data_IF_582669515483
#
_entry.id   IF_582669515483
#
_cell.length_a   1.000
_cell.length_b   1.000
_cell.length_c   1.000
_cell.angle_alpha   90.00
_cell.angle_beta   90.00
_cell.angle_gamma   90.00
#
_symmetry.space_group_name_H-M   'P 1'
#
loop_
_entity.id
_entity.type
_entity.pdbx_description
1 polymer ?
#
# COMPACT_ATOMS: atom_id res chain seq x y z
N UNK A 1 -14.84 -29.38 14.03
CA UNK A 1 -14.26 -27.94 14.15
C UNK A 1 -15.26 -27.47 14.77
N UNK A 2 -15.58 -27.15 15.70
CA UNK A 2 -16.63 -25.85 16.88
C UNK A 2 -16.13 -24.84 16.26
N UNK A 3 -17.32 -23.86 15.84
CA UNK A 3 -17.32 -22.32 15.40
C UNK A 3 -18.05 -22.18 16.52
N UNK A 4 -18.24 -20.54 16.80
CA UNK A 4 -18.43 -19.68 17.92
C UNK A 4 -19.08 -18.39 16.82
N UNK A 5 -19.85 -17.49 17.83
CA UNK A 5 -20.32 -16.26 17.69
C UNK A 5 -19.54 -15.51 18.09
N UNK A 6 -18.74 -14.26 17.25
CA UNK A 6 -17.97 -13.14 17.88
C UNK A 6 -18.89 -12.39 19.23
N UNK A 7 -20.01 -12.76 19.60
CA UNK A 7 -20.74 -12.43 20.79
C UNK A 7 -20.44 -13.12 21.61
N UNK A 8 -20.37 -14.61 21.62
CA UNK A 8 -20.25 -15.64 22.77
C UNK A 8 -18.51 -15.75 23.41
N UNK A 9 -17.90 -15.05 22.35
CA UNK A 9 -16.49 -14.96 22.54
C UNK A 9 -16.13 -14.08 24.21
N UNK A 10 -16.44 -12.54 23.16
CA UNK A 10 -16.20 -11.70 23.99
C UNK A 10 -17.25 -10.19 24.29
N UNK A 11 -16.82 -9.46 24.54
CA UNK A 11 -17.99 -8.22 25.04
C UNK A 11 -16.92 -6.95 23.95
N UNK A 12 -17.48 -6.11 23.24
CA UNK A 12 -17.40 -5.49 22.30
C UNK A 12 -17.85 -3.35 22.85
N UNK A 13 -17.00 -3.08 23.51
CA UNK A 13 -17.30 -2.30 23.63
C UNK A 13 -16.72 -0.46 23.01
N UNK A 14 -17.87 0.23 22.62
CA UNK A 14 -18.28 1.21 21.69
C UNK A 14 -17.42 1.78 22.19
N UNK A 15 -16.01 3.24 21.58
CA UNK A 15 -15.59 4.28 22.04
C UNK A 15 -16.66 5.26 21.96
N UNK A 16 -16.38 6.51 22.57
CA UNK A 16 -17.23 7.46 22.63
C UNK A 16 -17.04 8.59 21.51
N UNK A 17 -18.37 9.72 21.10
CA UNK A 17 -18.53 10.10 20.44
C UNK A 17 -17.82 11.58 20.57
N UNK A 18 -17.08 11.82 20.30
CA UNK A 18 -15.85 13.12 20.31
C UNK A 18 -16.25 13.78 19.47
N UNK A 19 -16.58 14.66 19.63
CA UNK A 19 -17.04 16.19 19.25
C UNK A 19 -15.60 16.96 18.34
N UNK A 20 -15.59 17.40 17.47
CA UNK A 20 -14.07 18.58 17.08
C UNK A 20 -13.93 19.33 18.30
N UNK A 21 -14.79 19.58 19.11
CA UNK A 21 -14.17 21.30 20.38
C UNK A 21 -14.14 20.00 21.47
N UNK A 22 -14.00 18.87 20.99
CA UNK A 22 -13.63 18.14 22.85
C UNK A 22 -11.97 17.79 22.35
N UNK A 23 -11.27 18.13 21.05
CA UNK A 23 -10.16 17.68 20.44
C UNK A 23 -9.02 19.10 20.85
N UNK A 24 -8.40 18.60 22.03
CA UNK A 24 -7.42 19.76 22.54
C UNK A 24 -6.04 19.33 22.50
N UNK A 25 -4.86 20.17 23.00
CA UNK A 25 -3.45 19.43 23.03
C UNK A 25 -3.14 19.08 24.19
N UNK A 26 -3.83 18.60 25.30
CA UNK A 26 -3.25 18.06 26.62
C UNK A 26 -4.42 16.98 26.94
N UNK A 27 -4.09 16.40 27.72
CA UNK A 27 -4.27 15.38 28.34
C UNK A 27 -4.21 13.96 27.49
N UNK A 28 -5.35 13.23 27.43
CA UNK A 28 -4.95 11.58 27.03
C UNK A 28 -5.52 11.94 25.54
N UNK A 29 -4.73 11.35 24.24
CA UNK A 29 -4.64 11.13 22.90
C UNK A 29 -6.35 9.93 22.55
N UNK A 30 -7.09 10.54 21.71
CA UNK A 30 -8.11 10.52 21.24
C UNK A 30 -7.72 9.20 20.12
N UNK A 31 -8.28 7.98 20.01
CA UNK A 31 -7.72 7.50 19.22
C UNK A 31 -8.84 7.31 17.83
N UNK A 32 -9.06 7.14 16.84
CA UNK A 32 -9.60 7.28 15.81
C UNK A 32 -9.29 6.27 14.66
N UNK A 33 -10.10 6.11 13.72
CA UNK A 33 -9.81 5.07 12.91
C UNK A 33 -8.30 5.52 11.91
N UNK A 34 -8.27 6.52 11.20
CA UNK A 34 -6.74 7.56 10.71
C UNK A 34 -5.77 7.00 11.61
N UNK A 35 -5.93 7.06 12.92
CA UNK A 35 -4.53 6.88 13.92
C UNK A 35 -4.61 5.47 13.96
N UNK A 36 -5.17 4.46 13.70
CA UNK A 36 -5.17 2.75 13.38
C UNK A 36 -4.57 2.96 11.82
N UNK A 37 -4.83 3.55 11.02
CA UNK A 37 -4.07 3.14 9.59
C UNK A 37 -3.17 4.12 8.80
N UNK A 38 -2.66 4.76 9.85
CA UNK A 38 -1.11 5.81 9.59
C UNK A 38 -1.70 6.68 8.87
N UNK A 39 -3.14 7.51 8.87
CA UNK A 39 -3.44 8.36 7.64
C UNK A 39 -3.61 9.95 8.69
N UNK A 40 -3.65 9.50 10.07
CA UNK A 40 -4.39 10.55 10.82
C UNK A 40 -2.83 11.68 10.54
N UNK A 41 -3.63 13.13 10.32
CA UNK A 41 -2.56 14.36 10.28
C UNK A 41 -2.42 14.70 11.59
N UNK A 42 -3.04 14.60 12.53
CA UNK A 42 -3.27 15.34 13.70
C UNK A 42 -3.78 14.41 14.72
N UNK A 43 -3.39 14.51 15.65
CA UNK A 43 -3.35 13.64 17.33
C UNK A 43 -3.96 14.54 18.02
N UNK A 44 -5.79 14.16 18.32
CA UNK A 44 -6.24 15.43 19.04
C UNK A 44 -6.38 14.76 20.64
N UNK A 45 -6.10 15.64 21.82
CA UNK A 45 -6.14 15.02 23.20
C UNK A 45 -7.74 15.98 24.03
N UNK A 46 -8.13 14.98 24.99
CA UNK A 46 -8.72 15.35 25.92
C UNK A 46 -8.47 15.08 27.13
N UNK A 47 -8.91 16.44 27.47
CA UNK A 47 -8.49 16.43 29.40
C UNK A 47 -9.89 16.21 30.58
N UNK A 48 -11.02 16.02 29.21
CA UNK A 48 -12.16 16.46 30.27
C UNK A 48 -12.66 15.19 30.80
N UNK A 49 -14.04 15.04 31.37
CA UNK A 49 -14.50 13.30 32.17
C UNK A 49 -14.61 12.74 30.72
N UNK A 50 -14.62 11.21 31.22
CA UNK A 50 -14.80 10.49 29.98
C UNK A 50 -15.29 9.10 30.78
N UNK A 51 -16.04 8.36 30.19
CA UNK A 51 -16.48 7.02 30.31
C UNK A 51 -15.06 5.58 31.17
N UNK A 52 -14.47 5.56 31.99
CA UNK A 52 -13.59 4.63 32.06
C UNK A 52 -13.27 3.65 31.03
N UNK A 53 -14.70 2.95 30.66
CA UNK A 53 -15.07 1.72 30.13
C UNK A 53 -13.93 1.82 28.82
N UNK A 54 -13.83 3.07 28.20
CA UNK A 54 -13.02 3.56 26.67
C UNK A 54 -11.70 4.10 26.32
N UNK A 55 -11.21 3.62 28.08
CA UNK A 55 -9.69 3.75 28.13
C UNK A 55 -9.03 2.57 27.24
N UNK A 56 -7.86 2.84 26.70
CA UNK A 56 -7.09 1.39 26.02
C UNK A 56 -5.75 1.92 26.39
N UNK A 57 -4.97 0.69 27.14
CA UNK A 57 -3.81 0.31 27.29
C UNK A 57 -3.29 -0.79 26.11
N UNK A 58 -1.86 -0.71 26.38
CA UNK A 58 -0.87 -1.52 25.32
C UNK A 58 -1.62 -2.96 25.60
N UNK A 59 -1.48 -3.64 24.71
CA UNK A 59 -2.27 -4.92 24.27
C UNK A 59 -3.51 -4.90 24.51
N UNK A 60 -4.57 -4.12 24.36
CA UNK A 60 -5.84 -4.02 24.26
C UNK A 60 -5.80 -4.80 22.52
N UNK A 61 -7.21 -5.55 22.11
CA UNK A 61 -7.37 -5.48 20.66
C UNK A 61 -8.67 -4.23 20.31
N UNK A 62 -8.45 -3.77 19.14
CA UNK A 62 -9.22 -2.75 18.76
C UNK A 62 -10.00 -2.98 17.21
N UNK A 63 -11.10 -3.12 17.32
CA UNK A 63 -11.62 -3.52 15.92
C UNK A 63 -11.81 -2.18 15.29
N UNK A 64 -12.10 -1.97 14.02
CA UNK A 64 -12.41 -0.67 13.43
C UNK A 64 -13.71 -1.14 12.43
N UNK A 65 -14.81 -0.85 12.65
CA UNK A 65 -16.20 -1.34 11.99
C UNK A 65 -17.25 -0.54 10.89
N UNK A 66 -16.45 0.22 10.65
CA UNK A 66 -17.05 1.98 10.20
C UNK A 66 -15.72 2.19 8.89
N UNK A 67 -15.67 2.43 7.58
CA UNK A 67 -15.16 3.10 6.72
C UNK A 67 -13.52 2.22 6.45
N UNK A 68 -12.51 2.07 7.19
CA UNK A 68 -11.58 0.60 7.23
C UNK A 68 -11.80 0.14 8.13
N UNK A 69 -12.04 -1.49 7.45
CA UNK A 69 -11.96 -2.30 8.83
C UNK A 69 -10.97 -3.33 9.09
N UNK A 70 -10.88 -2.98 10.49
CA UNK A 70 -9.40 -4.02 10.54
C UNK A 70 -9.84 -4.16 12.41
N UNK A 71 -8.73 -5.53 12.12
CA UNK A 71 -8.37 -5.70 13.90
C UNK A 71 -7.06 -5.40 14.26
N UNK A 72 -6.93 -4.73 15.23
CA UNK A 72 -5.34 -3.69 15.62
C UNK A 72 -5.15 -4.43 17.37
N UNK A 73 -3.70 -4.56 17.55
CA UNK A 73 -3.11 -4.88 18.85
C UNK A 73 -2.91 -3.54 19.24
N UNK A 74 -3.39 -2.87 19.85
CA UNK A 74 -2.78 -1.46 20.57
C UNK A 74 -1.27 -1.33 21.44
N UNK A 75 -0.25 -0.72 21.22
CA UNK A 75 0.73 -0.49 21.52
C UNK A 75 1.79 1.19 21.76
N UNK A 76 0.47 2.17 22.19
CA UNK A 76 1.18 3.74 22.03
C UNK A 76 0.87 3.90 23.21
N UNK A 77 1.03 3.16 24.09
CA UNK A 77 0.45 3.62 26.11
C UNK A 77 -0.99 4.11 26.06
N UNK A 78 -1.72 4.76 26.92
CA UNK A 78 -2.87 5.07 27.73
C UNK A 78 -3.11 5.96 26.51
N UNK A 79 -4.29 5.82 26.38
CA UNK A 79 -5.14 6.45 25.49
C UNK A 79 -6.85 6.28 25.60
N UNK A 80 -7.78 7.04 24.89
CA UNK A 80 -9.04 7.22 24.46
C UNK A 80 -9.34 7.06 22.87
N UNK A 81 -10.48 5.60 23.19
CA UNK A 81 -11.52 5.10 22.34
C UNK A 81 -12.55 6.22 21.56
N UNK A 82 -12.20 6.48 20.29
CA UNK A 82 -13.26 7.11 19.84
C UNK A 82 -14.47 6.01 19.36
N UNK A 83 -15.79 6.77 18.92
CA UNK A 83 -16.43 5.88 18.11
C UNK A 83 -16.09 5.11 17.03
N UNK A 84 -17.05 4.21 16.70
CA UNK A 84 -16.40 3.51 15.55
C UNK A 84 -15.61 2.85 15.57
N UNK A 85 -14.87 2.22 16.43
CA UNK A 85 -13.75 1.37 16.86
C UNK A 85 -14.62 0.74 18.26
N UNK A 86 -14.56 -0.64 18.63
CA UNK A 86 -14.53 -1.72 19.38
C UNK A 86 -13.62 -1.55 20.14
N UNK A 87 -13.43 -1.47 21.74
CA UNK A 87 -12.43 -2.77 22.70
C UNK A 87 -13.17 -3.81 22.69
N UNK A 88 -12.25 -4.94 22.77
CA UNK A 88 -12.60 -6.45 22.72
C UNK A 88 -12.13 -6.73 24.07
N UNK A 89 -13.48 -7.06 25.09
CA UNK A 89 -13.18 -7.85 26.54
C UNK A 89 -13.54 -8.49 26.33
N UNK A 90 -12.05 -9.42 26.60
CA UNK A 90 -11.77 -11.27 26.94
C UNK A 90 -12.53 -11.16 28.34
N UNK A 91 -13.72 -11.76 28.35
CA UNK A 91 -14.76 -11.84 29.48
C UNK A 91 -15.66 -12.89 29.31
N UNK A 92 -15.83 -13.86 28.29
CA UNK A 92 -16.81 -14.77 28.20
C UNK A 92 -16.36 -15.96 27.90
N UNK A 93 -15.36 -16.20 27.38
CA UNK A 93 -14.55 -17.83 27.12
C UNK A 93 -13.17 -17.43 26.75
N UNK A 94 -12.39 -18.65 27.54
CA UNK A 94 -10.99 -18.77 27.01
C UNK A 94 -10.59 -18.94 25.48
N UNK A 95 -9.74 -17.77 25.17
CA UNK A 95 -9.52 -17.60 23.66
C UNK A 95 -7.87 -17.24 23.61
N UNK A 96 -7.05 -17.44 22.70
CA UNK A 96 -5.78 -17.23 22.15
C UNK A 96 -6.08 -15.70 21.62
N UNK A 97 -5.44 -14.88 22.17
CA UNK A 97 -5.51 -13.50 21.67
C UNK A 97 -5.25 -13.31 20.48
N UNK A 98 -4.35 -13.55 20.13
CA UNK A 98 -3.28 -13.61 18.48
C UNK A 98 -4.62 -14.35 17.29
N UNK A 99 -4.74 -15.21 17.83
CA UNK A 99 -5.29 -16.56 17.52
C UNK A 99 -6.75 -15.89 16.80
N UNK A 100 -7.59 -14.58 17.56
CA UNK A 100 -8.82 -14.05 17.56
C UNK A 100 -8.32 -13.53 16.98
N UNK A 101 -7.35 -12.63 16.96
CA UNK A 101 -7.10 -11.58 15.84
C UNK A 101 -7.03 -11.64 14.14
N UNK A 102 -6.25 -13.23 14.19
CA UNK A 102 -6.08 -13.47 12.71
C UNK A 102 -7.44 -14.40 12.31
N UNK A 103 -8.23 -14.82 13.27
CA UNK A 103 -9.52 -15.42 12.77
C UNK A 103 -10.54 -14.22 11.97
N UNK A 104 -10.58 -13.08 13.21
CA UNK A 104 -11.88 -12.03 12.93
C UNK A 104 -10.92 -10.69 11.86
N UNK A 105 -9.27 -10.89 11.33
CA UNK A 105 -9.18 -10.26 10.32
C UNK A 105 -9.49 -11.16 9.42
N UNK A 106 -9.37 -12.33 9.07
CA UNK A 106 -9.59 -12.98 7.75
C UNK A 106 -11.39 -12.92 7.60
N UNK A 107 -12.06 -12.67 8.81
CA UNK A 107 -14.07 -12.48 8.78
C UNK A 107 -13.71 -11.14 7.86
N UNK A 108 -13.13 -10.13 8.49
CA UNK A 108 -13.51 -8.89 8.14
C UNK A 108 -13.10 -8.30 6.61
N UNK A 109 -12.21 -9.30 6.21
CA UNK A 109 -12.09 -9.03 4.41
C UNK A 109 -12.79 -10.05 4.00
N UNK A 110 -13.44 -11.12 4.30
CA UNK A 110 -14.44 -11.64 3.23
C UNK A 110 -16.03 -10.71 3.17
N UNK A 111 -15.94 -9.51 4.75
CA UNK A 111 -17.36 -9.18 4.55
C UNK A 111 -16.52 -7.97 3.51
N UNK A 112 -15.33 -6.97 3.45
CA UNK A 112 -15.19 -6.30 2.53
C UNK A 112 -15.31 -6.76 1.24
N UNK A 113 -15.04 -8.30 0.39
CA UNK A 113 -14.86 -8.53 -0.69
C UNK A 113 -16.59 -8.68 -0.55
N UNK A 114 -17.28 -8.94 0.22
CA UNK A 114 -18.53 -8.91 -0.70
C UNK A 114 -19.41 -7.89 -0.43
N UNK A 115 -19.08 -7.16 -0.21
CA UNK A 115 -19.60 -5.63 0.43
C UNK A 115 -19.31 -4.77 -1.11
N UNK A 116 -18.74 -5.15 -2.31
CA UNK A 116 -18.35 -4.73 -3.88
C UNK A 116 -20.01 -3.73 -4.19
N UNK A 117 -19.88 -2.34 -4.45
CA UNK A 117 -21.19 -1.91 -4.78
C UNK A 117 -21.65 -0.54 -3.79
N UNK A 118 -21.20 -0.72 -2.05
CA UNK A 118 -21.94 -0.11 -0.61
C UNK A 118 -20.70 1.12 -0.82
N UNK A 119 -21.56 2.43 -0.93
CA UNK A 119 -20.53 4.05 -0.72
C UNK A 119 -20.06 4.08 0.53
N UNK A 120 -20.26 3.49 1.47
CA UNK A 120 -20.14 3.22 2.81
C UNK A 120 -19.98 2.18 3.61
N UNK A 121 -18.86 1.45 3.86
CA UNK A 121 -18.57 0.07 4.66
C UNK A 121 -18.33 -0.04 5.89
N UNK A 122 -19.83 -0.40 6.63
CA UNK A 122 -20.79 0.03 8.17
C UNK A 122 -21.02 -1.39 8.56
N UNK A 123 -20.27 -1.81 9.66
CA UNK A 123 -20.84 -3.54 10.06
C UNK A 123 -21.90 -3.09 11.41
N UNK A 124 -22.87 -3.52 11.15
CA UNK A 124 -23.75 -3.35 12.56
C UNK A 124 -23.26 -4.20 13.66
N UNK A 125 -23.52 -3.73 14.87
CA UNK A 125 -23.41 -4.22 15.99
C UNK A 125 -23.80 -5.64 16.08
N UNK A 126 -24.95 -6.20 15.45
CA UNK A 126 -25.82 -7.00 15.68
C UNK A 126 -25.32 -8.05 14.79
N UNK A 127 -24.78 -7.50 13.57
CA UNK A 127 -24.56 -8.48 12.72
C UNK A 127 -22.94 -9.14 13.24
N UNK A 128 -22.31 -8.29 13.74
CA UNK A 128 -20.81 -8.74 14.19
C UNK A 128 -20.74 -9.20 14.87
N UNK A 129 -21.44 -9.17 16.17
CA UNK A 129 -21.97 -10.15 17.63
C UNK A 129 -22.16 -11.27 16.79
N UNK A 130 -22.84 -11.61 15.77
CA UNK A 130 -23.50 -12.82 15.12
C UNK A 130 -22.00 -13.51 13.79
N UNK A 131 -21.13 -12.97 13.70
CA UNK A 131 -20.47 -13.33 12.46
C UNK A 131 -19.72 -14.64 13.88
N UNK A 132 -19.81 -15.54 12.62
CA UNK A 132 -19.33 -17.00 13.23
C UNK A 132 -17.76 -16.96 12.67
N UNK A 133 -16.96 -17.68 14.05
CA UNK A 133 -15.17 -17.71 13.59
C UNK A 133 -15.14 -19.28 13.59
N UNK A 134 -14.42 -19.90 13.29
CA UNK A 134 -13.82 -21.22 13.75
C UNK A 134 -13.20 -20.85 15.23
N UNK A 135 -13.48 -21.96 15.83
CA UNK A 135 -13.12 -21.92 17.62
C UNK A 135 -12.22 -23.37 17.89
N UNK A 136 -11.18 -23.63 17.55
CA UNK A 136 -10.50 -24.74 17.86
C UNK A 136 -10.43 -24.74 19.70
N UNK A 137 -9.62 -25.67 20.06
CA UNK A 137 -9.39 -26.00 21.33
C UNK A 137 -8.38 -24.78 21.24
N UNK A 138 -8.11 -24.35 22.94
CA UNK A 138 -7.01 -23.70 23.16
C UNK A 138 -5.59 -24.04 22.58
N UNK A 139 -5.42 -25.22 22.89
CA UNK A 139 -3.77 -25.31 22.23
C UNK A 139 -3.79 -25.56 20.65
N UNK A 140 -4.81 -25.76 20.16
CA UNK A 140 -4.93 -25.35 18.67
C UNK A 140 -4.76 -24.23 18.17
N UNK A 141 -5.10 -23.25 19.04
CA UNK A 141 -5.61 -21.93 18.95
C UNK A 141 -4.34 -21.36 19.03
N UNK A 142 -3.20 -21.82 20.14
CA UNK A 142 -1.83 -21.31 20.36
C UNK A 142 -1.34 -21.67 19.50
N UNK A 143 -1.32 -23.05 18.72
CA UNK A 143 -0.28 -23.36 17.55
C UNK A 143 -0.38 -23.11 16.72
N UNK A 144 -1.82 -22.48 16.07
CA UNK A 144 -2.29 -21.55 14.40
C UNK A 144 -1.58 -20.63 14.76
N UNK A 145 -1.39 -20.06 15.86
CA UNK A 145 -0.94 -17.86 16.23
C UNK A 145 0.31 -18.12 16.25
N UNK A 146 0.91 -19.35 16.49
CA UNK A 146 2.42 -19.63 16.44
C UNK A 146 2.78 -19.83 14.84
N UNK A 147 1.99 -20.24 14.18
CA UNK A 147 2.69 -20.70 12.96
C UNK A 147 2.53 -19.23 12.06
N UNK A 148 1.08 -18.68 12.04
CA UNK A 148 1.03 -17.74 11.46
C UNK A 148 1.85 -16.31 12.07
N UNK A 149 2.35 -15.78 13.36
CA UNK A 149 3.50 -15.02 13.88
C UNK A 149 4.84 -15.48 12.90
N UNK A 150 4.77 -16.54 13.00
CA UNK A 150 6.18 -17.24 12.37
C UNK A 150 6.49 -16.94 11.13
N UNK A 151 5.19 -16.79 10.08
CA UNK A 151 5.16 -16.81 8.48
C UNK A 151 5.27 -15.46 8.11
N UNK A 152 4.57 -14.53 9.50
CA UNK A 152 4.17 -12.75 9.15
C UNK A 152 5.40 -12.22 9.38
N UNK A 153 6.33 -13.11 10.52
CA UNK A 153 7.93 -12.19 11.04
C UNK A 153 8.61 -12.80 9.49
N UNK A 154 8.98 -13.52 9.02
CA UNK A 154 9.67 -13.90 7.92
C UNK A 154 9.30 -12.93 6.63
N UNK A 155 8.11 -12.66 6.21
CA UNK A 155 7.57 -11.89 4.88
C UNK A 155 8.21 -10.03 5.51
N UNK A 156 8.09 -9.98 7.02
CA UNK A 156 8.04 -8.53 7.24
C UNK A 156 9.61 -8.83 7.38
N UNK A 157 10.34 -9.32 8.09
CA UNK A 157 11.73 -9.49 7.06
C UNK A 157 12.46 -9.66 6.21
N UNK A 158 11.36 -10.04 4.65
CA UNK A 158 12.18 -10.21 3.65
C UNK A 158 11.54 -8.66 2.78
N UNK A 159 10.40 -7.93 3.23
CA UNK A 159 10.11 -6.60 3.16
C UNK A 159 11.42 -5.58 3.67
N UNK A 160 11.82 -5.74 4.92
CA UNK A 160 12.79 -4.85 5.70
C UNK A 160 14.20 -4.92 4.60
N UNK A 161 14.51 -6.66 4.04
CA UNK A 161 16.26 -6.49 3.17
C UNK A 161 14.99 -6.12 1.89
N UNK A 162 14.36 -6.12 1.34
CA UNK A 162 14.17 -5.61 -0.26
C UNK A 162 14.56 -4.17 0.32
N UNK A 163 14.07 -3.53 1.35
CA UNK A 163 14.22 -1.84 1.54
C UNK A 163 15.70 -1.56 1.75
N UNK A 164 16.81 -2.49 2.58
CA UNK A 164 17.68 -2.16 2.39
C UNK A 164 18.44 -2.51 1.33
N UNK A 165 17.73 -3.50 0.21
CA UNK A 165 18.65 -3.31 -1.08
C UNK A 165 18.42 -2.19 -1.69
N UNK A 166 17.74 -2.08 -1.91
CA UNK A 166 17.08 -0.29 -2.72
C UNK A 166 17.91 0.85 -1.85
N UNK A 167 17.99 1.03 -0.54
CA UNK A 167 19.04 2.16 0.04
C UNK A 167 20.92 1.32 -0.70
N UNK A 168 21.05 0.60 -0.45
CA UNK A 168 22.19 -0.04 -1.09
C UNK A 168 22.75 0.47 -2.42
N UNK A 169 21.80 0.00 -3.20
CA UNK A 169 21.75 0.72 -4.67
C UNK A 169 21.77 1.89 -4.51
N UNK A 170 21.33 3.25 -3.78
CA UNK A 170 21.42 4.54 -4.04
C UNK A 170 23.00 4.93 -3.13
N UNK A 171 23.16 4.39 -2.17
CA UNK A 171 24.20 4.46 -1.88
C UNK A 171 25.66 4.15 -2.47
N UNK A 172 25.29 2.70 -3.04
CA UNK A 172 26.22 2.70 -4.38
C UNK A 172 27.02 3.49 -5.59
N UNK A 173 25.52 4.40 -5.73
CA UNK A 173 25.76 5.16 -6.70
C UNK A 173 26.47 6.49 -5.92
N UNK A 174 26.28 6.83 -5.35
CA UNK A 174 26.89 8.21 -4.66
C UNK A 174 28.47 7.37 -4.00
N UNK A 175 28.67 6.58 -3.68
CA UNK A 175 29.77 5.66 -3.52
C UNK A 175 30.62 6.24 -4.87
N UNK A 176 30.00 5.74 -6.23
CA UNK A 176 31.16 5.83 -7.07
C UNK A 176 31.05 7.18 -8.00
N UNK A 177 29.90 7.53 -8.21
CA UNK A 177 30.02 8.57 -8.66
C UNK A 177 29.53 10.15 -7.83
N UNK A 178 30.05 10.10 -6.93
CA UNK A 178 29.58 11.04 -5.77
C UNK A 178 28.05 11.62 -6.07
N UNK A 179 27.47 12.94 -4.98
CA UNK A 179 26.25 13.39 -5.29
C UNK A 179 26.13 13.76 -5.98
N UNK A 180 25.41 14.12 -6.63
CA UNK A 180 25.19 14.44 -8.04
C UNK A 180 24.67 16.18 -7.91
N UNK A 181 24.28 16.52 -6.50
CA UNK A 181 24.54 17.97 -6.19
C UNK A 181 25.01 18.86 -5.36
N UNK A 182 25.65 18.22 -4.99
CA UNK A 182 27.54 18.49 -4.59
C UNK A 182 28.14 18.27 -5.66
N UNK A 183 28.25 17.42 -6.35
CA UNK A 183 29.31 17.14 -7.23
C UNK A 183 30.79 16.92 -7.15
N UNK A 184 31.08 16.50 -5.95
CA UNK A 184 32.09 16.02 -4.84
C UNK A 184 33.80 15.55 -5.55
N UNK A 185 33.36 15.15 -7.04
CA UNK A 185 34.12 14.74 -7.69
C UNK A 185 34.62 15.31 -9.30
N UNK A 186 33.42 16.67 -9.32
CA UNK A 186 34.02 17.94 -10.01
C UNK A 186 34.12 17.06 -11.23
N UNK A 187 33.00 16.46 -11.92
CA UNK A 187 32.29 16.05 -13.10
C UNK A 187 32.13 17.08 -14.09
N UNK A 188 32.47 16.99 -15.14
CA UNK A 188 32.04 18.00 -16.39
C UNK A 188 30.50 18.43 -16.36
N UNK A 189 29.59 19.21 -16.22
CA UNK A 189 28.17 19.81 -16.05
C UNK A 189 28.01 19.89 -17.19
N UNK A 190 27.22 19.55 -17.88
CA UNK A 190 26.85 19.69 -19.83
C UNK A 190 25.38 20.26 -19.54
N UNK A 191 24.48 20.25 -20.57
CA UNK A 191 23.00 20.45 -21.04
C UNK A 191 22.95 19.44 -21.25
N UNK A 192 21.74 18.59 -20.72
CA UNK A 192 21.00 17.00 -20.85
C UNK A 192 20.74 17.28 -22.78
N UNK A 193 20.21 18.42 -23.23
CA UNK A 193 20.08 18.37 -24.42
C UNK A 193 21.11 18.33 -25.52
N UNK A 194 22.19 18.71 -24.85
CA UNK A 194 23.08 18.25 -26.08
C UNK A 194 23.89 16.50 -26.23
N UNK A 195 22.95 15.42 -24.96
CA UNK A 195 23.03 14.37 -24.99
C UNK A 195 21.71 13.65 -25.49
N UNK A 196 20.95 14.56 -25.89
CA UNK A 196 19.45 13.75 -26.81
C UNK A 196 19.60 13.45 -28.12
N UNK A 197 19.18 13.00 -28.72
CA UNK A 197 18.92 12.72 -30.04
C UNK A 197 17.45 12.44 -30.05
N UNK A 198 16.17 11.99 -29.48
CA UNK A 198 15.22 12.20 -29.70
C UNK A 198 14.36 12.18 -28.08
N UNK A 199 13.32 13.35 -27.83
CA UNK A 199 12.50 13.41 -26.97
C UNK A 199 10.99 13.27 -27.31
N UNK A 200 10.34 12.74 -26.89
CA UNK A 200 8.98 12.65 -26.86
C UNK A 200 8.06 12.32 -26.07
N UNK A 201 6.92 12.34 -25.48
CA UNK A 201 5.76 12.11 -24.89
C UNK A 201 5.27 11.17 -25.66
N UNK A 202 4.44 10.12 -24.74
CA UNK A 202 3.69 8.86 -25.21
C UNK A 202 1.76 9.88 -26.17
N UNK A 203 1.25 8.99 -26.58
CA UNK A 203 0.11 8.91 -27.14
C UNK A 203 -0.81 8.98 -25.91
N UNK A 204 -1.97 9.54 -26.48
CA UNK A 204 -3.34 10.12 -25.79
C UNK A 204 -4.74 9.35 -26.32
N UNK A 205 -5.71 8.91 -25.47
CA UNK A 205 -6.69 8.55 -26.05
C UNK A 205 -6.41 6.92 -26.60
N UNK A 206 -5.68 5.83 -26.56
CA UNK A 206 -5.01 4.78 -27.17
C UNK A 206 -5.84 4.15 -26.45
N UNK A 207 -7.07 3.87 -25.73
CA UNK A 207 -7.73 2.68 -24.70
C UNK A 207 -8.45 2.47 -26.33
N UNK A 208 -8.98 2.95 -27.29
CA UNK A 208 -9.35 2.22 -28.42
C UNK A 208 -8.79 1.00 -29.21
N UNK A 209 -7.61 1.22 -29.18
CA UNK A 209 -6.52 -0.16 -29.44
C UNK A 209 -6.66 -1.14 -28.69
N UNK A 210 -6.54 -0.95 -26.65
CA UNK A 210 -6.33 -2.19 -26.26
C UNK A 210 -6.90 -2.78 -26.62
N UNK A 211 -6.88 -4.42 -27.03
CA UNK A 211 -7.58 -5.44 -27.00
C UNK A 211 -6.79 -6.79 -26.04
N UNK A 212 -7.45 -7.54 -25.84
CA UNK A 212 -7.32 -8.86 -24.92
C UNK A 212 -5.91 -9.61 -25.62
N UNK A 213 -5.78 -9.55 -27.16
CA UNK A 213 -4.86 -10.85 -27.74
C UNK A 213 -4.02 -9.65 -28.72
N UNK A 214 -3.98 -8.49 -28.63
CA UNK A 214 -2.61 -7.57 -29.24
C UNK A 214 -1.75 -8.15 -29.09
N UNK A 215 -0.74 -7.68 -30.43
CA UNK A 215 0.68 -8.19 -31.03
C UNK A 215 1.68 -7.39 -30.31
N UNK A 216 1.58 -6.23 -29.94
CA UNK A 216 2.38 -5.16 -29.04
C UNK A 216 1.71 -4.90 -27.88
N UNK A 217 3.00 -3.95 -27.04
CA UNK A 217 2.68 -3.64 -25.92
C UNK A 217 2.24 -2.33 -25.61
N UNK A 218 1.60 -1.70 -24.74
CA UNK A 218 1.66 -0.31 -24.25
C UNK A 218 1.95 -0.50 -22.80
N UNK A 219 2.90 0.48 -22.65
CA UNK A 219 3.74 0.84 -21.51
C UNK A 219 3.03 2.03 -20.81
N UNK A 220 2.21 1.91 -19.66
CA UNK A 220 2.00 3.12 -18.86
C UNK A 220 2.66 2.97 -17.53
N UNK A 221 2.24 3.99 -17.04
CA UNK A 221 3.46 4.60 -16.17
C UNK A 221 3.09 3.84 -14.63
N UNK A 222 1.85 2.42 -14.68
CA UNK A 222 2.54 1.22 -13.96
C UNK A 222 3.43 0.09 -14.04
N UNK A 223 3.62 0.52 -15.39
CA UNK A 223 5.02 -0.51 -15.71
C UNK A 223 5.96 -0.08 -14.77
N UNK A 224 6.24 1.40 -15.01
CA UNK A 224 7.64 2.04 -14.67
C UNK A 224 7.83 2.33 -13.75
N UNK A 225 8.75 1.55 -12.47
CA UNK A 225 9.13 1.76 -11.50
C UNK A 225 10.79 1.28 -11.30
N UNK A 226 11.30 1.58 -10.38
CA UNK A 226 12.46 1.10 -9.75
C UNK A 226 13.81 1.28 -10.92
N UNK A 227 14.04 2.51 -11.57
CA UNK A 227 14.72 2.09 -12.58
C UNK A 227 14.26 0.88 -14.06
N UNK A 228 13.61 0.11 -13.46
CA UNK A 228 13.14 -0.70 -14.60
C UNK A 228 12.03 -0.74 -14.85
N UNK A 229 11.61 -1.09 -16.33
CA UNK A 229 9.81 -1.76 -16.69
C UNK A 229 9.70 -2.80 -16.67
N UNK A 230 8.66 -3.05 -15.39
CA UNK A 230 7.77 -4.83 -15.50
C UNK A 230 7.00 -4.83 -16.85
N UNK A 231 7.69 -6.00 -17.33
CA UNK A 231 6.24 -6.56 -17.94
C UNK A 231 5.24 -7.70 -17.90
N UNK A 232 4.66 -7.86 -16.32
CA UNK A 232 3.98 -8.04 -15.69
C UNK A 232 2.91 -7.05 -15.90
N UNK A 233 1.53 -7.48 -16.70
CA UNK A 233 0.13 -7.09 -16.78
C UNK A 233 0.50 -5.45 -18.03
N UNK A 234 1.29 -6.14 -18.93
CA UNK A 234 1.38 -5.21 -20.05
C UNK A 234 0.25 -5.23 -20.36
N UNK A 235 0.05 -3.84 -21.18
CA UNK A 235 -1.76 -4.16 -22.04
C UNK A 235 -1.28 -4.42 -23.25
N UNK A 236 -2.09 -5.30 -24.07
CA UNK A 236 -1.86 -5.57 -25.30
C UNK A 236 -2.44 -4.47 -26.35
N UNK A 237 -1.86 -4.21 -27.42
CA UNK A 237 -2.50 -3.28 -28.23
C UNK A 237 -2.21 -4.22 -29.48
N UNK A 238 -3.10 -3.64 -30.76
CA UNK A 238 -2.87 -3.45 -32.19
C UNK A 238 -2.82 -1.75 -32.42
N UNK A 239 -1.08 -1.71 -32.39
CA UNK A 239 -0.87 -0.10 -32.95
C UNK A 239 -1.70 0.41 -34.55
N UNK A 240 -1.70 1.41 -34.38
CA UNK A 240 -2.09 1.76 -35.61
C UNK A 240 -0.90 2.31 -36.62
N UNK A 241 -1.41 2.27 -37.85
CA UNK A 241 -0.08 2.25 -38.91
C UNK A 241 -0.01 4.02 -39.30
N UNK A 242 0.42 4.83 -38.08
CA UNK A 242 0.14 6.32 -38.42
C UNK A 242 1.44 6.64 -37.68
N UNK A 243 1.74 8.45 -37.91
CA UNK A 243 2.88 9.46 -37.58
C UNK A 243 3.11 8.90 -35.98
N UNK A 244 1.88 8.80 -35.28
CA UNK A 244 2.07 9.10 -33.70
C UNK A 244 2.14 7.83 -33.07
N UNK A 245 1.90 6.91 -34.07
CA UNK A 245 2.51 5.30 -33.30
C UNK A 245 3.95 5.05 -33.68
N UNK A 246 4.62 5.97 -34.96
CA UNK A 246 5.51 5.58 -35.17
C UNK A 246 7.07 6.70 -34.44
N UNK A 247 6.02 7.39 -34.17
CA UNK A 247 6.80 8.56 -32.89
C UNK A 247 6.82 7.86 -31.07
N UNK A 248 6.04 7.18 -30.86
CA UNK A 248 5.95 6.67 -29.78
C UNK A 248 6.13 4.91 -29.58
N UNK A 249 6.71 4.56 -30.53
CA UNK A 249 7.32 3.54 -30.54
C UNK A 249 8.64 3.64 -29.89
N UNK A 250 8.94 2.92 -29.02
CA UNK A 250 10.13 2.79 -28.32
C UNK A 250 11.70 1.81 -29.27
N UNK A 251 12.84 1.97 -28.29
CA UNK A 251 13.77 1.28 -28.98
C UNK A 251 14.53 0.94 -27.81
N UNK A 252 15.79 -0.24 -28.08
CA UNK A 252 16.36 -0.61 -26.63
C UNK A 252 17.14 0.51 -26.09
N UNK A 253 17.41 0.70 -25.42
CA UNK A 253 18.11 2.06 -24.51
C UNK A 253 17.75 2.78 -24.39
N UNK A 254 16.46 3.53 -24.89
CA UNK A 254 15.31 4.81 -24.59
C UNK A 254 15.45 4.16 -22.82
N UNK A 255 15.17 5.84 -22.55
CA UNK A 255 14.84 6.11 -21.05
C UNK A 255 13.36 6.84 -20.88
N UNK A 256 12.55 5.96 -20.11
CA UNK A 256 11.27 6.40 -19.96
C UNK A 256 11.25 6.82 -18.58
N UNK A 257 10.39 8.47 -18.42
CA UNK A 257 10.36 8.70 -16.83
C UNK A 257 8.74 9.19 -17.05
N UNK A 258 8.26 8.87 -15.80
CA UNK A 258 7.00 9.16 -15.61
C UNK A 258 6.78 11.31 -15.27
N UNK A 259 6.27 11.81 -16.29
CA UNK A 259 5.46 13.01 -16.49
C UNK A 259 4.58 13.59 -15.43
N UNK A 260 3.71 12.94 -14.76
CA UNK A 260 2.30 12.78 -13.84
C UNK A 260 2.53 12.00 -12.72
N UNK A 261 1.19 12.23 -11.81
CA UNK A 261 0.98 11.31 -11.04
C UNK A 261 1.89 10.89 -10.15
N UNK A 262 2.94 9.65 -10.00
CA UNK A 262 4.04 9.27 -9.80
C UNK A 262 5.54 9.86 -10.04
N UNK A 263 5.64 11.33 -10.09
CA UNK A 263 6.65 12.11 -10.97
C UNK A 263 8.15 11.63 -10.26
N UNK A 264 8.94 10.85 -11.39
CA UNK A 264 10.58 10.63 -11.21
C UNK A 264 10.78 8.97 -11.57
N UNK A 265 9.49 8.42 -11.78
CA UNK A 265 9.87 6.78 -12.00
C UNK A 265 10.50 6.60 -13.05
N UNK A 266 11.82 5.79 -13.03
CA UNK A 266 12.19 5.13 -14.67
C UNK A 266 12.61 4.58 -14.81
N UNK A 267 12.67 3.96 -16.21
CA UNK A 267 12.98 2.73 -16.53
C UNK A 267 14.20 2.74 -17.71
N UNK A 268 14.22 1.80 -18.02
CA UNK A 268 15.17 1.79 -19.41
C UNK A 268 14.62 0.53 -20.61
N UNK A 269 14.38 0.96 -21.57
CA UNK A 269 14.13 0.16 -22.13
C UNK A 269 14.67 -1.58 -22.77
N UNK A 270 14.23 -2.54 -22.09
CA UNK A 270 15.24 -3.66 -22.88
C UNK A 270 15.36 -4.04 -24.22
N UNK A 271 15.92 -5.21 -24.26
CA UNK A 271 15.29 -5.60 -25.89
C UNK A 271 14.38 -6.33 -26.28
N UNK A 272 14.12 -6.93 -25.04
CA UNK A 272 13.04 -7.79 -25.38
C UNK A 272 11.75 -6.87 -25.05
N UNK A 273 11.80 -5.76 -24.54
CA UNK A 273 10.41 -5.11 -25.04
C UNK A 273 10.53 -4.14 -26.33
N UNK A 274 11.91 -4.17 -26.97
CA UNK A 274 11.64 -3.45 -28.12
C UNK A 274 11.52 -4.67 -29.28
N UNK A 275 11.90 -5.54 -28.93
CA UNK A 275 11.56 -6.91 -30.24
C UNK A 275 10.78 -7.23 -30.33
N UNK A 276 9.65 -7.51 -29.22
CA UNK A 276 8.27 -7.16 -29.16
C UNK A 276 7.57 -6.29 -29.24
N UNK A 277 8.10 -4.80 -29.58
CA UNK A 277 7.00 -4.29 -30.49
C UNK A 277 6.05 -3.39 -29.03
N UNK A 278 6.70 -1.93 -28.93
CA UNK A 278 5.78 -1.22 -27.79
C UNK A 278 5.74 0.02 -27.53
N UNK A 279 4.77 0.93 -26.91
CA UNK A 279 4.45 2.03 -27.31
C UNK A 279 4.41 2.85 -26.06
N UNK A 280 4.60 3.90 -25.69
CA UNK A 280 4.20 4.34 -24.15
C UNK A 280 2.80 5.85 -24.32
N UNK A 281 2.35 5.39 -22.96
CA UNK A 281 1.32 6.15 -22.60
C UNK A 281 2.00 7.83 -22.49
N UNK A 282 0.41 8.59 -22.91
CA UNK A 282 0.64 10.48 -22.58
C UNK A 282 1.71 10.61 -20.71
N UNK A 283 1.63 9.48 -20.28
CA UNK A 283 1.99 9.66 -18.85
C UNK A 283 3.68 9.91 -18.87
N UNK A 284 4.49 9.32 -19.81
CA UNK A 284 5.64 8.90 -19.86
C UNK A 284 6.71 9.46 -20.85
N UNK A 285 7.40 9.87 -20.64
CA UNK A 285 8.58 10.79 -21.94
C UNK A 285 9.53 9.66 -21.85
N UNK A 286 9.79 9.80 -23.48
CA UNK A 286 10.99 8.77 -23.82
C UNK A 286 11.79 9.68 -24.12
N UNK A 287 13.37 9.55 -23.38
CA UNK A 287 14.31 9.87 -23.83
C UNK A 287 15.39 8.86 -24.83
N UNK A 288 15.70 9.43 -25.97
CA UNK A 288 16.82 8.73 -26.58
C UNK A 288 18.14 9.03 -26.76
N UNK A 289 18.75 8.72 -25.98
CA UNK A 289 20.41 9.52 -26.05
C UNK A 289 21.42 9.23 -27.13
N UNK A 290 22.35 9.73 -27.31
CA UNK A 290 23.16 9.98 -28.53
C UNK A 290 24.23 8.59 -28.41
N UNK A 291 23.92 7.61 -29.42
CA UNK A 291 24.99 6.74 -29.38
C UNK A 291 25.99 6.85 -29.11
N UNK A 292 26.89 7.81 -28.53
CA UNK A 292 28.14 8.18 -27.89
C UNK A 292 28.25 8.24 -26.81
N UNK A 293 27.23 8.48 -25.76
CA UNK A 293 26.62 8.77 -24.70
C UNK A 293 26.13 7.83 -23.39
N UNK A 294 25.85 6.60 -24.52
CA UNK A 294 25.47 5.24 -23.59
C UNK A 294 26.77 4.30 -22.64
N UNK A 295 27.66 5.37 -21.80
CA UNK A 295 28.20 4.55 -20.90
C UNK A 295 28.49 6.03 -19.87
#
# INVERSE_FOLDING_TARGET
>A
MEYKRLGDIATYINGYPFKPEDRGTTGLPIIRIQDLTGNAYDLGFYDGNYPERIEINDGDVLISWSASLGVYVWNRGKALLNQHIFKVAFNKCAVNKQYFVYAVQHKLQEMETKAHGATMKHIVKKDFDNTVIPFPTLEEQEEIAKIINHASGIIFARQQQLQKLDELVKARFVEMFGDPKSNPNSYPIGQLSEHIEFLTSGSRGWAQYCVDNGSEWFITIKNVKDCRISIDNMQPINAPDNAEAKRTKVQEGDLLISITADLGRTGVVTKEIADHGAYINQHLTCIRLNKGNLY
#
